data_IF_147972405903
#
_entry.id   IF_147972405903
#
_cell.length_a   1.000
_cell.length_b   1.000
_cell.length_c   1.000
_cell.angle_alpha   90.00
_cell.angle_beta   90.00
_cell.angle_gamma   90.00
#
_symmetry.space_group_name_H-M   'P 1'
#
loop_
_entity.id
_entity.type
_entity.pdbx_description
1 polymer ?
#
# COMPACT_ATOMS: atom_id res chain seq x y z
N UNK A 1 18.84 -3.05 10.51
CA UNK A 1 17.39 -2.48 10.38
C UNK A 1 17.00 -2.68 8.78
N UNK A 2 15.83 -3.06 8.79
CA UNK A 2 14.94 -3.68 7.81
C UNK A 2 14.70 -2.10 6.83
N UNK A 3 14.94 -2.74 5.62
CA UNK A 3 14.76 -1.35 4.46
C UNK A 3 13.74 -1.20 3.76
N UNK A 4 12.58 -0.29 3.87
CA UNK A 4 11.57 -0.49 3.27
C UNK A 4 11.13 0.65 2.22
N UNK A 5 10.66 0.25 1.07
CA UNK A 5 10.17 1.34 -0.18
C UNK A 5 8.87 1.20 -0.10
N UNK A 6 8.43 2.53 -0.68
CA UNK A 6 6.60 2.48 -1.43
C UNK A 6 6.36 2.54 -2.88
N UNK A 7 5.74 1.79 -3.45
CA UNK A 7 5.47 1.95 -4.79
C UNK A 7 3.87 2.51 -4.51
N UNK A 8 3.82 3.50 -5.48
CA UNK A 8 2.52 4.47 -5.68
C UNK A 8 2.19 5.07 -6.77
N UNK A 9 0.49 5.17 -6.71
CA UNK A 9 0.21 5.72 -8.18
C UNK A 9 -0.47 6.72 -7.90
N UNK A 10 -1.18 7.22 -8.55
CA UNK A 10 -2.36 8.11 -8.60
C UNK A 10 -1.43 9.87 -7.81
N UNK A 11 -2.39 10.35 -7.04
CA UNK A 11 -1.86 11.28 -6.23
C UNK A 11 -0.85 11.40 -4.72
N UNK A 12 -0.79 9.47 -4.50
CA UNK A 12 0.01 9.24 -3.74
C UNK A 12 -0.56 9.60 -1.95
N UNK A 13 -1.77 10.06 -1.75
CA UNK A 13 -2.00 10.81 -0.86
C UNK A 13 -1.85 10.50 0.65
N UNK A 14 -1.99 8.93 0.86
CA UNK A 14 -1.96 8.46 1.90
C UNK A 14 -0.18 8.38 1.82
N UNK A 15 0.53 8.43 1.57
CA UNK A 15 2.18 8.68 1.36
C UNK A 15 1.88 9.93 2.19
N UNK A 16 1.48 10.91 1.32
CA UNK A 16 1.73 12.49 1.51
C UNK A 16 1.19 12.40 3.26
N UNK A 17 -0.15 11.59 4.09
CA UNK A 17 -0.32 12.10 5.34
C UNK A 17 0.88 11.63 5.57
N UNK A 18 1.55 9.92 5.82
CA UNK A 18 2.72 9.56 6.52
C UNK A 18 3.95 10.71 6.69
N UNK A 19 4.41 11.74 5.12
CA UNK A 19 4.90 12.48 5.34
C UNK A 19 4.24 13.86 6.26
N UNK A 20 3.18 14.06 6.52
CA UNK A 20 2.58 14.97 7.37
C UNK A 20 2.67 15.20 8.66
N UNK A 21 2.82 13.69 9.03
CA UNK A 21 2.87 13.43 10.56
C UNK A 21 4.25 13.19 11.14
N UNK A 22 5.21 13.25 10.20
CA UNK A 22 6.48 12.01 10.22
C UNK A 22 6.35 10.59 10.86
N UNK A 23 5.62 10.17 9.92
CA UNK A 23 5.14 8.78 10.60
C UNK A 23 6.88 7.80 10.50
N UNK A 24 6.88 7.56 11.79
CA UNK A 24 8.32 6.68 11.78
C UNK A 24 9.02 5.54 10.63
N UNK A 25 8.20 5.12 9.88
CA UNK A 25 8.37 4.33 8.82
C UNK A 25 9.38 5.05 8.26
N UNK A 26 8.95 6.29 7.57
CA UNK A 26 9.81 7.24 6.78
C UNK A 26 11.70 6.91 7.50
N UNK A 27 11.64 6.72 8.49
CA UNK A 27 12.58 6.73 9.09
C UNK A 27 13.71 5.28 8.07
N UNK A 28 13.21 4.29 8.08
CA UNK A 28 13.37 2.89 7.58
C UNK A 28 13.44 2.94 6.25
N UNK A 29 12.86 3.88 5.64
CA UNK A 29 12.34 4.19 4.02
C UNK A 29 13.15 4.60 3.12
N UNK A 30 13.45 4.13 2.40
CA UNK A 30 15.07 4.19 1.32
C UNK A 30 14.68 4.70 0.29
N UNK A 31 13.40 4.30 -0.71
CA UNK A 31 12.89 3.87 -1.67
C UNK A 31 11.51 4.42 -2.25
N UNK A 32 11.26 5.89 -2.62
CA UNK A 32 9.56 6.24 -3.22
C UNK A 32 9.80 5.96 -4.72
N UNK A 33 8.93 5.21 -5.15
CA UNK A 33 8.94 4.92 -6.66
C UNK A 33 7.07 5.24 -6.86
N UNK A 34 7.31 5.63 -8.48
CA UNK A 34 5.86 6.51 -8.41
C UNK A 34 5.64 6.27 -10.20
N UNK A 35 4.59 5.38 -10.11
CA UNK A 35 4.02 5.53 -11.75
C UNK A 35 3.06 6.70 -12.61
N UNK A 36 2.95 7.85 -11.44
CA UNK A 36 2.46 8.77 -11.62
C UNK A 36 3.08 10.20 -11.77
N UNK A 37 2.74 10.99 -12.47
CA UNK A 37 3.22 12.23 -12.67
C UNK A 37 2.19 13.40 -11.33
N UNK A 38 1.51 12.67 -11.30
CA UNK A 38 0.62 13.46 -9.80
C UNK A 38 1.26 13.20 -8.61
N UNK A 39 2.03 12.37 -8.86
CA UNK A 39 2.91 12.12 -7.05
C UNK A 39 4.64 13.01 -7.17
N UNK A 40 4.34 13.60 -8.44
CA UNK A 40 5.92 14.49 -8.45
C UNK A 40 5.87 15.35 -7.13
N UNK A 41 4.71 16.22 -6.80
CA UNK A 41 5.41 17.06 -5.85
C UNK A 41 5.84 16.34 -3.98
N UNK A 42 5.68 15.03 -4.29
CA UNK A 42 6.46 14.24 -3.29
C UNK A 42 7.94 14.17 -3.09
N UNK A 43 8.78 14.39 -4.09
CA UNK A 43 9.71 14.67 -4.34
C UNK A 43 10.87 15.20 -3.37
N UNK A 44 10.23 16.49 -3.24
CA UNK A 44 10.86 17.70 -2.54
C UNK A 44 10.35 16.87 -0.84
N UNK A 45 9.70 16.38 -0.08
CA UNK A 45 9.72 15.36 0.97
C UNK A 45 10.85 14.25 0.76
N UNK A 46 10.69 13.58 -0.10
CA UNK A 46 11.98 12.80 -0.03
C UNK A 46 13.55 13.47 -0.20
N UNK A 47 13.84 14.33 -0.81
CA UNK A 47 15.25 14.85 -0.94
C UNK A 47 15.16 15.14 0.93
N UNK A 48 14.67 15.67 1.98
CA UNK A 48 14.79 16.71 2.76
C UNK A 48 15.12 15.10 3.78
N UNK A 49 14.67 14.09 3.56
CA UNK A 49 14.58 13.06 4.64
C UNK A 49 15.62 11.97 3.63
N UNK A 50 16.37 12.13 3.10
CA UNK A 50 17.21 11.23 1.85
C UNK A 50 16.78 10.17 1.43
N UNK A 51 15.82 10.21 0.95
CA UNK A 51 14.97 9.12 0.44
C UNK A 51 15.07 9.23 -0.95
N UNK A 52 15.45 8.34 -1.68
CA UNK A 52 15.25 8.40 -3.31
C UNK A 52 14.17 8.25 -3.81
N UNK A 53 13.72 8.86 -4.92
CA UNK A 53 12.35 9.22 -5.42
C UNK A 53 12.58 8.55 -6.76
N UNK A 54 11.81 7.79 -7.36
CA UNK A 54 12.06 7.35 -9.05
C UNK A 54 10.56 7.43 -9.70
N UNK A 55 10.38 8.20 -10.72
CA UNK A 55 9.48 8.12 -11.42
C UNK A 55 9.41 7.24 -12.40
N UNK A 56 8.19 6.80 -12.79
CA UNK A 56 8.32 5.74 -14.02
C UNK A 56 7.04 6.42 -14.62
N UNK A 57 6.97 6.89 -16.18
CA UNK A 57 6.10 7.31 -16.76
C UNK A 57 5.18 6.43 -17.32
N UNK A 58 4.31 5.89 -16.61
CA UNK A 58 3.34 4.67 -17.60
C UNK A 58 2.32 4.60 -18.18
N UNK A 59 2.04 6.46 -18.52
CA UNK A 59 1.44 7.28 -19.35
C UNK A 59 2.13 6.67 -20.94
N UNK A 60 3.66 7.32 -21.23
CA UNK A 60 4.33 6.64 -21.86
C UNK A 60 4.89 5.26 -22.49
N UNK A 61 5.00 4.64 -21.48
CA UNK A 61 5.18 3.06 -21.42
C UNK A 61 3.88 2.54 -22.22
N UNK A 62 2.57 2.63 -21.45
CA UNK A 62 1.31 2.66 -22.40
C UNK A 62 1.11 2.44 -23.68
N UNK A 63 2.11 4.22 -24.20
CA UNK A 63 1.74 4.24 -25.83
C UNK A 63 2.96 3.56 -26.45
N UNK A 64 3.88 3.73 -25.83
CA UNK A 64 5.73 2.96 -26.31
C UNK A 64 5.72 1.32 -26.64
N UNK A 65 4.87 0.77 -25.56
CA UNK A 65 5.43 -0.57 -25.63
C UNK A 65 3.63 -1.58 -25.26
N UNK A 66 3.99 -2.80 -25.73
CA UNK A 66 2.94 -3.69 -25.72
C UNK A 66 3.02 -4.49 -24.28
N UNK A 67 4.02 -3.81 -23.34
CA UNK A 67 3.81 -4.77 -22.03
C UNK A 67 4.57 -3.88 -20.47
N UNK A 68 3.82 -2.90 -20.79
CA UNK A 68 3.84 -1.63 -20.19
C UNK A 68 4.07 -2.21 -18.19
N UNK A 69 3.22 -3.39 -17.95
CA UNK A 69 3.27 -3.72 -16.51
C UNK A 69 4.51 -4.92 -16.34
N UNK A 70 5.48 -4.89 -17.23
CA UNK A 70 6.32 -5.43 -17.26
C UNK A 70 7.64 -4.59 -17.47
N UNK A 71 8.00 -3.69 -18.39
CA UNK A 71 8.91 -3.08 -18.13
C UNK A 71 8.97 -1.78 -16.81
N UNK A 72 7.45 -1.69 -16.14
CA UNK A 72 7.57 -1.07 -14.75
C UNK A 72 7.41 -1.72 -13.75
N UNK A 73 7.69 -3.34 -13.74
CA UNK A 73 7.84 -4.29 -12.62
C UNK A 73 9.42 -4.45 -12.86
N UNK A 74 10.16 -4.58 -14.22
CA UNK A 74 11.60 -4.67 -14.36
C UNK A 74 12.17 -3.34 -13.89
N UNK A 75 11.88 -2.18 -13.97
CA UNK A 75 12.23 -0.86 -13.45
C UNK A 75 12.11 -0.85 -11.88
N UNK A 76 11.23 -1.50 -11.38
CA UNK A 76 11.11 -1.38 -9.81
C UNK A 76 12.01 -2.45 -9.26
N UNK A 77 12.49 -3.35 -9.79
CA UNK A 77 12.64 -4.63 -9.60
C UNK A 77 14.05 -3.91 -9.24
N UNK A 78 14.41 -3.18 -10.79
CA UNK A 78 16.24 -2.42 -10.52
C UNK A 78 16.35 -1.74 -9.35
N UNK A 79 15.30 -1.12 -9.19
CA UNK A 79 16.05 -0.13 -7.58
C UNK A 79 15.41 -0.69 -6.47
N UNK A 80 14.80 -1.45 -6.63
CA UNK A 80 14.29 -2.51 -5.16
C UNK A 80 15.75 -2.75 -4.41
N UNK A 81 16.13 -3.51 -5.70
CA UNK A 81 17.96 -4.19 -5.84
C UNK A 81 18.98 -3.13 -5.15
N UNK A 82 19.08 -2.17 -6.09
CA UNK A 82 20.12 -1.34 -5.48
C UNK A 82 20.22 -1.00 -4.37
N UNK A 83 18.89 -0.62 -3.39
CA UNK A 83 18.40 -0.14 -2.33
C UNK A 83 18.40 -1.18 -1.30
N UNK A 84 18.64 -2.40 -1.50
CA UNK A 84 18.82 -3.46 -0.53
C UNK A 84 17.42 -3.47 0.10
N UNK A 85 16.50 -3.33 -0.56
CA UNK A 85 15.05 -2.97 0.38
C UNK A 85 14.65 -4.65 0.11
N UNK A 86 14.25 -4.59 1.47
CA UNK A 86 13.67 -5.83 2.78
C UNK A 86 12.00 -6.04 2.10
N UNK A 87 10.98 -5.06 2.17
CA UNK A 87 10.27 -4.75 1.85
C UNK A 87 9.53 -3.71 1.10
N UNK A 88 8.90 -4.24 0.17
CA UNK A 88 8.16 -2.80 -0.51
C UNK A 88 6.32 -2.93 -0.19
N UNK A 89 5.88 -2.04 0.05
CA UNK A 89 4.21 -1.48 0.47
C UNK A 89 4.03 -0.91 -0.57
N UNK A 90 2.97 -1.01 -1.12
CA UNK A 90 2.22 -0.95 -2.82
C UNK A 90 1.03 -0.05 -2.55
N UNK A 91 0.77 1.00 -2.75
CA UNK A 91 -0.72 1.97 -3.13
C UNK A 91 -0.38 2.17 -4.55
N UNK A 92 -0.33 0.93 -5.53
CA UNK A 92 -0.12 1.16 -6.41
C UNK A 92 -1.66 0.73 -7.28
N UNK A 93 -1.87 0.98 -8.38
CA UNK A 93 -2.89 0.77 -9.14
C UNK A 93 -2.58 -0.29 -10.45
N UNK A 94 -1.65 -0.07 -10.76
CA UNK A 94 -0.93 -1.10 -11.67
C UNK A 94 -0.30 -2.56 -11.48
N UNK A 95 -0.77 -3.50 -12.54
CA UNK A 95 -0.21 -5.25 -11.83
C UNK A 95 0.92 -4.81 -12.08
N UNK A 96 1.53 -5.84 -10.95
CA UNK A 96 3.06 -5.93 -11.10
C UNK A 96 3.32 -7.35 -11.60
N UNK A 97 4.35 -7.49 -11.98
CA UNK A 97 4.34 -8.57 -12.93
C UNK A 97 5.86 -9.60 -13.31
N UNK A 98 6.46 -10.64 -13.52
CA UNK A 98 7.36 -11.17 -14.13
C UNK A 98 8.40 -11.45 -13.06
N UNK A 99 9.88 -11.31 -13.29
CA UNK A 99 10.72 -11.26 -12.35
C UNK A 99 11.05 -10.89 -10.88
N UNK A 100 10.16 -9.67 -11.01
CA UNK A 100 9.72 -8.88 -9.42
C UNK A 100 9.17 -10.01 -8.70
N UNK A 101 7.88 -10.11 -9.29
CA UNK A 101 7.13 -11.49 -7.79
C UNK A 101 8.18 -12.37 -7.70
N UNK A 102 9.02 -12.82 -8.35
CA UNK A 102 10.04 -14.18 -7.88
C UNK A 102 10.86 -14.10 -7.16
N UNK A 103 11.35 -12.90 -7.31
CA UNK A 103 12.28 -12.11 -6.51
C UNK A 103 12.14 -11.89 -5.20
N UNK A 104 11.44 -11.08 -5.01
CA UNK A 104 10.33 -10.48 -3.88
C UNK A 104 9.33 -10.93 -3.64
N UNK A 105 9.23 -12.34 -3.76
CA UNK A 105 8.18 -13.22 -2.92
C UNK A 105 7.71 -13.15 -1.84
N UNK A 106 6.91 -13.12 -1.03
CA UNK A 106 6.22 -12.42 0.20
C UNK A 106 7.21 -11.15 0.61
N UNK A 107 7.86 -10.15 0.14
CA UNK A 107 8.21 -9.25 0.26
C UNK A 107 7.80 -7.93 -0.29
N UNK A 108 6.48 -8.12 -1.26
CA UNK A 108 5.47 -7.17 -1.93
C UNK A 108 4.43 -6.94 -1.64
N UNK A 109 3.71 -5.94 -0.23
CA UNK A 109 2.97 -5.95 0.41
C UNK A 109 1.37 -4.94 -0.46
N UNK A 110 0.30 -5.18 -0.61
CA UNK A 110 -0.42 -4.53 -1.35
C UNK A 110 -1.23 -3.94 0.13
N UNK A 111 -2.37 -2.89 -0.35
CA UNK A 111 -3.77 -2.75 0.79
C UNK A 111 -4.74 -2.55 -0.38
N UNK A 112 -5.74 -3.74 -0.34
CA UNK A 112 -6.90 -3.93 -0.90
C UNK A 112 -7.84 -3.25 -0.03
N UNK A 113 -8.90 -2.83 -0.66
CA UNK A 113 -9.71 -1.81 -0.01
C UNK A 113 -11.26 -2.78 0.13
N UNK A 114 -10.75 -3.85 0.29
CA UNK A 114 -12.07 -4.89 0.75
C UNK A 114 -11.67 -6.09 1.88
N UNK A 115 -12.72 -6.59 1.89
CA UNK A 115 -12.04 -7.39 3.08
C UNK A 115 -12.31 -9.04 2.08
N UNK A 116 -10.88 -9.11 1.67
CA UNK A 116 -10.83 -10.54 0.74
C UNK A 116 -11.08 -11.63 1.22
N UNK A 117 -11.10 -13.05 0.77
CA UNK A 117 -11.37 -12.71 -0.49
C UNK A 117 -12.63 -12.17 -1.30
N UNK A 118 -13.43 -11.24 -0.53
CA UNK A 118 -14.59 -10.95 -1.40
C UNK A 118 -14.26 -9.49 -2.15
N UNK A 119 -14.61 -9.02 -3.14
CA UNK A 119 -14.96 -7.72 -4.55
C UNK A 119 -12.92 -7.84 -4.31
N UNK A 120 -12.30 -8.79 -5.01
CA UNK A 120 -11.32 -8.57 -5.58
C UNK A 120 -11.17 -7.75 -6.66
N UNK A 121 -10.14 -7.18 -7.11
CA UNK A 121 -9.55 -6.18 -8.36
C UNK A 121 -10.88 -4.66 -8.26
N UNK A 122 -10.94 -4.56 -9.05
CA UNK A 122 -10.88 -2.71 -9.35
C UNK A 122 -11.94 -2.27 -8.87
N UNK A 123 -12.80 -1.54 -8.24
CA UNK A 123 -14.53 -0.73 -7.99
C UNK A 123 -14.19 -1.68 -6.65
N UNK A 124 -13.48 -2.20 -5.80
CA UNK A 124 -13.94 -3.10 -4.59
C UNK A 124 -14.78 -2.26 -3.35
N UNK A 125 -14.63 -1.33 -3.24
CA UNK A 125 -15.41 -0.79 -2.61
C UNK A 125 -17.06 0.06 -3.44
N UNK A 126 -17.06 0.15 -4.94
CA UNK A 126 -18.61 0.20 -5.36
C UNK A 126 -19.32 -0.88 -5.03
N UNK A 127 -18.49 -2.27 -5.42
CA UNK A 127 -18.58 -3.96 -5.68
C UNK A 127 -19.35 -3.93 -4.08
N UNK A 128 -18.82 -3.70 -3.00
CA UNK A 128 -19.34 -3.84 -1.75
C UNK A 128 -20.55 -3.28 -0.96
N UNK A 129 -20.71 -2.12 -1.71
CA UNK A 129 -21.91 -1.18 -1.11
C UNK A 129 -23.03 -1.41 -2.37
N UNK A 130 -22.95 -1.54 -3.55
CA UNK A 130 -23.98 -2.28 -4.44
C UNK A 130 -24.54 -4.07 -3.62
N UNK A 131 -23.06 -4.47 -3.30
CA UNK A 131 -23.90 -5.52 -2.66
C UNK A 131 -24.71 -5.38 -1.42
N UNK A 132 -24.72 -4.09 -0.85
CA UNK A 132 -25.45 -3.76 0.01
C UNK A 132 -24.84 -4.34 2.03
N UNK A 133 -23.37 -4.68 1.63
CA UNK A 133 -23.03 -5.85 2.69
C UNK A 133 -22.65 -4.72 4.00
N UNK A 134 -22.62 -5.12 5.00
CA UNK A 134 -22.93 -4.35 6.82
C UNK A 134 -21.34 -4.30 6.95
N UNK A 135 -20.62 -4.77 6.52
CA UNK A 135 -19.09 -5.00 6.40
C UNK A 135 -18.63 -4.21 5.53
N UNK A 136 -17.54 -3.40 5.34
CA UNK A 136 -16.46 -2.90 5.31
C UNK A 136 -14.77 -3.17 5.21
N UNK A 137 -13.82 -3.09 5.01
CA UNK A 137 -12.33 -2.77 5.59
C UNK A 137 -11.66 -3.50 4.74
N UNK A 138 -10.44 -3.35 4.86
CA UNK A 138 -9.32 -3.38 4.35
C UNK A 138 -8.38 -4.78 4.48
N UNK A 139 -8.29 -5.09 3.29
CA UNK A 139 -7.30 -6.38 3.69
C UNK A 139 -5.51 -6.27 3.32
N UNK A 140 -4.35 -6.08 3.91
CA UNK A 140 -2.78 -6.32 3.68
C UNK A 140 -2.93 -7.80 3.07
N UNK A 141 -1.97 -7.50 1.71
CA UNK A 141 -1.85 -9.16 1.79
C UNK A 141 -0.13 -9.00 0.48
N UNK A 142 0.58 -10.06 0.84
CA UNK A 142 1.33 -10.23 -0.68
C UNK A 142 0.68 -9.95 -1.95
N UNK A 143 1.74 -9.51 -2.74
CA UNK A 143 1.33 -9.70 -4.21
C UNK A 143 1.44 -10.73 -4.62
N UNK A 144 1.08 -11.73 -5.73
CA UNK A 144 1.39 -12.50 -6.25
C UNK A 144 1.21 -12.70 -7.98
N UNK A 145 0.89 -13.36 -8.65
CA UNK A 145 0.68 -13.54 -10.24
C UNK A 145 -0.69 -13.42 -9.89
N UNK A 146 -1.66 -13.64 -9.16
CA UNK A 146 -3.29 -13.36 -9.27
C UNK A 146 -3.60 -11.70 -8.98
N UNK A 147 -5.00 -11.70 -9.38
CA UNK A 147 -5.42 -10.29 -8.64
C UNK A 147 -6.01 -10.04 -7.82
N UNK A 148 -5.25 -10.03 -6.44
CA UNK A 148 -5.76 -9.88 -4.94
C UNK A 148 -5.50 -11.09 -4.17
N UNK A 149 -5.02 -12.39 -4.91
CA UNK A 149 -4.93 -13.71 -4.78
C UNK A 149 -3.83 -14.05 -3.54
N UNK A 150 -3.15 -13.40 -3.14
CA UNK A 150 -1.87 -13.20 -2.20
C UNK A 150 -1.89 -13.68 -1.00
N UNK A 151 -1.78 -14.59 -0.05
CA UNK A 151 -1.40 -14.30 1.32
C UNK A 151 -1.97 -13.04 2.20
N UNK A 152 -2.86 -13.24 2.69
CA UNK A 152 -3.28 -12.42 4.17
C UNK A 152 -2.80 -12.03 4.88
N UNK A 153 -2.59 -10.94 5.38
CA UNK A 153 -1.00 -10.93 6.43
C UNK A 153 -1.96 -10.07 7.49
N UNK A 154 -2.92 -9.06 6.96
CA UNK A 154 -4.33 -8.56 8.28
C UNK A 154 -5.34 -7.94 7.64
N UNK A 155 -6.34 -7.76 7.98
CA UNK A 155 -7.50 -7.05 7.55
C UNK A 155 -7.91 -6.21 8.68
N UNK A 156 -8.66 -5.14 8.60
CA UNK A 156 -9.14 -4.32 9.37
C UNK A 156 -10.69 -3.85 8.76
N UNK A 157 -11.50 -3.86 9.56
CA UNK A 157 -13.05 -3.87 9.67
C UNK A 157 -13.80 -2.71 10.10
N UNK A 158 -14.60 -2.53 9.36
CA UNK A 158 -15.22 -1.04 9.34
C UNK A 158 -16.70 -1.48 9.17
N UNK A 159 -17.68 -0.55 9.72
CA UNK A 159 -19.25 -0.73 9.66
C UNK A 159 -19.35 -0.37 8.42
N UNK A 160 -20.88 -0.59 7.69
CA UNK A 160 -21.09 0.03 6.36
C UNK A 160 -21.40 1.69 7.04
N UNK A 161 -22.11 1.96 8.17
CA UNK A 161 -22.35 3.05 8.62
C UNK A 161 -21.46 4.01 8.88
N UNK A 162 -20.43 3.54 9.36
CA UNK A 162 -19.35 4.48 9.54
C UNK A 162 -18.42 4.97 8.18
N UNK A 163 -18.67 3.84 6.98
CA UNK A 163 -17.96 4.49 5.74
C UNK A 163 -18.75 5.45 5.16
N UNK A 164 -20.65 5.37 5.72
CA UNK A 164 -21.37 6.31 4.63
C UNK A 164 -21.57 8.04 5.78
N UNK A 165 -20.61 8.00 6.96
CA UNK A 165 -20.88 9.12 7.64
C UNK A 165 -19.47 9.44 7.08
N UNK A 166 -18.29 8.74 7.42
CA UNK A 166 -16.92 9.95 6.97
C UNK A 166 -16.65 9.55 5.42
N UNK A 167 -17.13 8.84 4.82
CA UNK A 167 -16.72 9.02 2.93
C UNK A 167 -15.57 8.74 2.81
N UNK A 168 -15.63 8.60 1.48
CA UNK A 168 -14.38 7.61 0.97
C UNK A 168 -12.83 7.49 1.01
N UNK A 169 -12.25 9.18 1.52
CA UNK A 169 -11.28 9.19 1.61
C UNK A 169 -10.58 8.86 3.02
N UNK A 170 -11.60 9.51 4.35
CA UNK A 170 -10.90 8.29 5.37
C UNK A 170 -11.09 6.95 5.45
N UNK A 171 -12.19 6.69 4.99
CA UNK A 171 -12.26 4.93 4.47
C UNK A 171 -11.00 4.82 4.20
N UNK A 172 -10.14 5.21 3.28
CA UNK A 172 -8.93 4.80 2.37
C UNK A 172 -7.69 4.97 3.19
N UNK A 173 -7.74 5.83 3.95
CA UNK A 173 -6.75 6.53 5.32
C UNK A 173 -6.92 5.37 6.02
N UNK A 174 -7.47 4.82 6.35
CA UNK A 174 -7.25 3.31 7.50
C UNK A 174 -6.88 2.42 6.71
N UNK A 175 -6.23 2.41 5.71
CA UNK A 175 -4.98 1.59 5.19
C UNK A 175 -4.02 2.04 5.66
N UNK A 176 -3.31 3.07 6.37
CA UNK A 176 -2.24 3.62 7.27
C UNK A 176 -2.28 2.86 8.30
N UNK A 177 -3.52 2.31 9.37
CA UNK A 177 -3.50 1.40 10.02
C UNK A 177 -2.49 0.11 9.83
N UNK A 178 -3.19 -0.30 8.95
CA UNK A 178 -2.66 -1.47 8.74
C UNK A 178 -1.03 -1.59 8.48
N UNK A 179 -0.83 -0.64 7.89
CA UNK A 179 0.79 -0.35 7.61
C UNK A 179 0.77 -0.09 8.79
N UNK A 180 0.62 0.65 9.68
CA UNK A 180 1.69 0.81 11.06
C UNK A 180 1.82 -0.81 11.59
N UNK A 181 0.53 -1.10 11.85
CA UNK A 181 0.61 -2.57 12.31
C UNK A 181 1.46 -3.50 11.89
N UNK A 182 2.12 -3.80 10.43
CA UNK A 182 2.69 -4.40 9.40
C UNK A 182 4.30 -3.75 9.88
N UNK A 183 4.21 -2.48 9.34
CA UNK A 183 5.71 -1.88 10.20
C UNK A 183 6.43 -2.37 11.36
N UNK A 184 5.05 -2.54 12.46
CA UNK A 184 6.35 -2.74 13.93
C UNK A 184 6.57 -4.23 13.88
N UNK A 185 5.28 -4.90 13.28
CA UNK A 185 5.81 -6.11 13.10
C UNK A 185 6.48 -7.12 12.33
N UNK A 186 7.21 -6.40 11.34
CA UNK A 186 8.24 -6.70 10.59
C UNK A 186 9.43 -6.04 11.10
N UNK A 187 8.86 -5.17 11.75
CA UNK A 187 10.03 -4.30 12.59
C UNK A 187 10.69 -5.25 13.93
N UNK A 188 9.80 -6.24 14.63
CA UNK A 188 10.27 -6.96 15.78
C UNK A 188 9.83 -6.49 17.01
N UNK A 189 8.97 -4.97 16.74
CA UNK A 189 8.93 -4.14 17.95
C UNK A 189 7.43 -4.31 18.32
N UNK A 190 7.16 -3.64 19.82
CA UNK A 190 5.98 -4.21 20.13
C UNK A 190 5.46 -2.78 19.47
N UNK A 191 3.96 -3.57 19.20
CA UNK A 191 3.08 -2.47 18.75
C UNK A 191 3.01 -0.98 19.44
N UNK A 192 2.76 0.14 19.30
CA UNK A 192 2.50 1.06 19.93
C UNK A 192 1.27 0.95 20.66
N UNK A 193 1.39 1.19 21.64
CA UNK A 193 -0.22 1.30 22.38
C UNK A 193 -0.68 2.51 22.14
N UNK A 194 -1.49 2.70 21.71
CA UNK A 194 -2.43 3.43 20.98
C UNK A 194 -1.69 3.52 19.65
N UNK A 195 -3.21 3.54 18.51
CA UNK A 195 -3.31 3.36 17.17
C UNK A 195 -3.91 4.89 17.63
N UNK A 196 -3.32 5.71 17.26
CA UNK A 196 -3.72 7.39 17.10
C UNK A 196 -5.43 7.58 16.94
N UNK A 197 -6.21 7.74 18.58
CA UNK A 197 -7.05 7.30 18.74
C UNK A 197 -8.46 7.98 17.66
N UNK A 198 -7.75 9.01 16.92
CA UNK A 198 -8.40 9.75 15.89
C UNK A 198 -9.08 8.98 14.83
N UNK A 199 -8.35 7.48 14.69
CA UNK A 199 -8.42 6.38 13.81
C UNK A 199 -9.18 5.48 13.63
N UNK A 200 -8.99 5.32 15.39
CA UNK A 200 -9.88 3.93 15.95
C UNK A 200 -11.23 4.62 16.16
N UNK A 201 -12.18 4.16 15.15
CA UNK A 201 -13.39 3.97 15.65
C UNK A 201 -14.05 2.91 16.69
N UNK A 202 -15.08 2.95 17.37
CA UNK A 202 -15.42 1.94 18.83
C UNK A 202 -15.81 0.25 17.80
N UNK A 203 -16.02 0.81 16.24
CA UNK A 203 -16.25 -0.91 15.73
C UNK A 203 -15.27 -1.20 14.48
N UNK A 204 -14.25 -0.49 15.01
CA UNK A 204 -13.21 -0.93 14.05
C UNK A 204 -12.20 -2.26 14.43
N UNK A 205 -11.97 -3.27 13.97
CA UNK A 205 -11.28 -4.67 14.28
C UNK A 205 -9.63 -4.99 13.68
N UNK A 206 -8.80 -5.12 13.58
CA UNK A 206 -7.72 -5.28 13.52
C UNK A 206 -7.72 -6.93 13.40
N UNK A 207 -8.01 -7.71 12.14
CA UNK A 207 -7.92 -9.25 12.54
C UNK A 207 -6.06 -9.45 11.89
N UNK A 208 -5.24 -10.00 12.38
CA UNK A 208 -4.28 -10.88 12.19
C UNK A 208 -3.56 -12.05 11.97
N UNK A 209 -2.91 -12.66 11.07
CA UNK A 209 -2.27 -14.19 11.70
C UNK A 209 -1.06 -13.72 12.58
N UNK A 210 -1.10 -14.35 13.56
CA UNK A 210 0.65 -14.90 14.40
C UNK A 210 1.23 -15.95 13.60
N UNK A 211 2.02 -15.82 13.31
CA UNK A 211 2.75 -16.67 12.22
C UNK A 211 4.48 -16.80 13.08
#
# INVERSE_FOLDING_TARGET
>A
VKKFAFYVSGSAGRLKKLFDISHEILGSTFLIFTDSSRALYIQANCLVRNIDFVYFDYEKAKTDSKKPNIELSETLLVQLKKHSIDYCFSFGDNLLKGELLKYYEKRLINFHPSLLPSFPGRLAINKAIDAEVTLLGHTAHYIDEGIDTGGILAQLVVSRNEFLEYGMTSFLDLQLILLDVLFYRLMEKPSRKGLPQDFITEYSFIIGKND
#
